data_IF_545978362756
#
_entry.id   IF_545978362756
#
_cell.length_a   1.000
_cell.length_b   1.000
_cell.length_c   1.000
_cell.angle_alpha   90.00
_cell.angle_beta   90.00
_cell.angle_gamma   90.00
#
_symmetry.space_group_name_H-M   'P 1'
#
loop_
_entity.id
_entity.type
_entity.pdbx_description
1 polymer ?
#
# COMPACT_ATOMS: atom_id res chain seq x y z
N UNK A 1 -18.08 14.55 7.35
CA UNK A 1 -18.61 13.06 7.01
C UNK A 1 -18.50 13.32 5.19
N UNK A 2 -18.17 12.15 4.47
CA UNK A 2 -18.46 11.88 3.40
C UNK A 2 -19.93 11.29 2.90
N UNK A 3 -20.86 12.41 1.87
CA UNK A 3 -21.93 12.43 1.62
C UNK A 3 -22.19 11.08 0.69
N UNK A 4 -21.75 10.34 0.12
CA UNK A 4 -22.25 9.40 -0.86
C UNK A 4 -21.33 7.99 -0.40
N UNK A 5 -20.94 8.36 0.93
CA UNK A 5 -20.11 7.08 1.13
C UNK A 5 -21.28 5.36 1.15
N UNK A 6 -22.31 5.35 1.13
CA UNK A 6 -23.50 4.32 1.17
C UNK A 6 -23.76 4.03 -0.55
N UNK A 7 -23.62 5.13 -1.16
CA UNK A 7 -23.98 5.06 -2.51
C UNK A 7 -23.12 3.91 -3.08
N UNK A 8 -21.35 4.16 -2.46
CA UNK A 8 -20.32 3.58 -3.27
C UNK A 8 -20.19 2.34 -2.84
N UNK A 9 -21.20 1.57 -2.38
CA UNK A 9 -20.88 0.20 -1.47
C UNK A 9 -19.59 -0.02 -1.03
N UNK A 10 -18.87 1.49 -0.12
CA UNK A 10 -17.63 0.34 0.30
C UNK A 10 -17.39 -0.29 1.58
N UNK A 11 -18.56 -0.62 2.19
CA UNK A 11 -18.83 -1.11 2.75
C UNK A 11 -18.81 -2.48 2.66
N UNK A 12 -18.80 -3.10 1.87
CA UNK A 12 -18.60 -4.29 0.57
C UNK A 12 -17.29 -4.60 0.77
N UNK A 13 -16.16 -3.46 0.48
CA UNK A 13 -14.41 -3.80 0.79
C UNK A 13 -14.00 -4.01 2.12
N UNK A 14 -14.35 -4.30 3.24
CA UNK A 14 -13.70 -4.74 4.22
C UNK A 14 -12.76 -5.99 3.94
N UNK A 15 -13.19 -6.76 2.85
CA UNK A 15 -12.31 -7.83 2.30
C UNK A 15 -10.81 -7.12 1.69
N UNK A 16 -10.57 -6.23 1.38
CA UNK A 16 -9.68 -6.07 0.87
C UNK A 16 -8.88 -5.00 1.88
N UNK A 17 -7.61 -5.61 1.56
CA UNK A 17 -6.46 -5.13 2.67
C UNK A 17 -5.81 -3.65 1.71
N UNK A 18 -5.80 -2.79 2.96
CA UNK A 18 -4.99 -1.75 3.33
C UNK A 18 -4.00 -1.28 4.23
N UNK A 19 -2.90 -1.42 3.62
CA UNK A 19 -1.34 -1.15 4.68
C UNK A 19 -0.74 0.44 4.51
N UNK A 20 -0.16 0.81 5.32
CA UNK A 20 0.52 1.72 5.52
C UNK A 20 1.71 1.29 4.52
N UNK A 21 2.34 2.68 3.92
CA UNK A 21 3.53 2.52 3.42
C UNK A 21 4.85 2.15 4.62
N UNK A 22 4.82 2.44 5.54
CA UNK A 22 5.88 2.34 6.93
C UNK A 22 5.77 0.69 7.35
N UNK A 23 5.05 0.37 7.05
CA UNK A 23 4.44 -1.15 7.63
C UNK A 23 4.87 -2.35 6.69
N UNK A 24 4.81 -1.81 5.43
CA UNK A 24 5.25 -2.93 4.41
C UNK A 24 6.67 -2.44 4.29
N UNK A 25 7.44 -1.52 4.22
CA UNK A 25 8.68 -1.09 4.14
C UNK A 25 9.42 -2.00 5.33
N UNK A 26 8.78 -1.71 6.58
CA UNK A 26 9.31 -2.48 8.14
C UNK A 26 9.56 -4.15 7.95
N UNK A 27 8.24 -4.63 7.19
CA UNK A 27 7.72 -5.91 6.42
C UNK A 27 8.56 -6.20 5.70
N UNK A 28 9.24 -5.74 4.65
CA UNK A 28 10.10 -6.06 4.03
C UNK A 28 11.81 -5.93 4.25
N UNK A 29 11.77 -5.29 5.40
CA UNK A 29 12.99 -5.04 6.03
C UNK A 29 12.86 -6.23 6.55
N UNK A 30 12.12 -6.97 7.85
CA UNK A 30 12.20 -7.67 8.51
C UNK A 30 12.19 -8.64 8.05
N UNK A 31 11.42 -9.58 6.97
CA UNK A 31 11.73 -10.71 5.83
C UNK A 31 12.65 -10.85 5.57
N UNK A 32 13.43 -9.96 4.75
CA UNK A 32 15.04 -9.68 4.43
C UNK A 32 15.91 -10.51 5.41
N UNK A 33 16.11 -9.12 6.61
CA UNK A 33 16.95 -10.35 8.04
C UNK A 33 16.25 -11.58 8.23
N UNK A 34 15.42 -11.97 8.51
CA UNK A 34 14.99 -13.17 8.61
C UNK A 34 15.42 -14.14 7.71
N UNK A 35 15.51 -13.89 6.59
CA UNK A 35 16.12 -14.98 5.27
C UNK A 35 17.43 -14.94 5.55
N UNK A 36 18.19 -14.14 5.64
CA UNK A 36 19.62 -13.25 6.00
C UNK A 36 20.28 -14.59 7.24
N UNK A 37 19.52 -14.23 7.81
CA UNK A 37 20.33 -14.56 9.47
C UNK A 37 19.98 -16.13 9.70
N UNK A 38 18.96 -16.68 9.30
CA UNK A 38 18.00 -18.12 9.51
C UNK A 38 18.66 -19.17 8.39
N UNK A 39 19.54 -18.87 8.14
CA UNK A 39 20.00 -20.13 6.79
C UNK A 39 19.45 -21.91 7.23
N UNK A 40 18.74 -22.67 6.71
CA UNK A 40 18.82 -23.96 6.82
C UNK A 40 17.91 -24.36 8.22
N UNK A 41 17.19 -23.34 8.55
CA UNK A 41 16.13 -23.23 10.34
C UNK A 41 15.21 -21.79 9.93
N UNK A 42 14.59 -22.15 9.17
CA UNK A 42 13.55 -21.76 9.01
C UNK A 42 11.87 -21.99 9.66
N UNK A 43 11.37 -21.41 10.59
CA UNK A 43 10.54 -21.89 11.48
C UNK A 43 9.66 -20.56 11.06
N UNK A 44 7.93 -21.13 11.03
CA UNK A 44 6.69 -20.33 11.46
C UNK A 44 6.41 -19.60 12.07
N UNK A 45 6.92 -19.72 13.13
CA UNK A 45 6.66 -18.96 14.61
C UNK A 45 7.45 -17.56 14.00
N UNK A 46 8.33 -17.84 13.87
CA UNK A 46 9.05 -16.48 13.63
C UNK A 46 9.47 -15.51 12.19
N UNK A 47 8.70 -16.26 11.37
CA UNK A 47 8.74 -15.64 9.72
C UNK A 47 8.06 -14.11 10.43
N UNK A 48 8.51 -13.50 9.65
CA UNK A 48 8.30 -12.21 9.49
C UNK A 48 6.67 -12.34 8.88
N UNK A 49 5.25 -11.73 9.17
CA UNK A 49 4.35 -11.34 8.67
C UNK A 49 3.45 -10.23 8.50
N UNK A 50 3.46 -9.64 7.54
CA UNK A 50 2.50 -8.16 7.55
C UNK A 50 1.27 -8.68 7.99
N UNK A 51 1.43 -8.09 9.49
CA UNK A 51 0.08 -8.50 10.25
C UNK A 51 -1.10 -8.08 9.61
N UNK A 52 -2.07 -9.00 9.76
CA UNK A 52 -3.30 -9.23 9.32
C UNK A 52 -4.03 -8.63 10.74
N UNK A 53 -4.19 -7.67 10.78
CA UNK A 53 -4.67 -6.80 12.43
C UNK A 53 -5.78 -7.62 12.79
N UNK A 54 -6.32 -8.90 12.52
CA UNK A 54 -7.32 -9.77 13.56
C UNK A 54 -7.21 -9.67 14.45
N UNK A 55 -6.14 -9.25 15.12
CA UNK A 55 -6.51 -9.20 16.68
C UNK A 55 -7.69 -7.73 17.34
N UNK A 56 -8.57 -7.92 17.03
CA UNK A 56 -9.87 -7.92 17.72
C UNK A 56 -9.88 -9.20 18.54
N UNK A 57 -9.47 -8.91 20.14
CA UNK A 57 -9.36 -9.75 21.02
C UNK A 57 -10.98 -10.30 20.82
N UNK A 58 -10.62 -11.51 21.12
CA UNK A 58 -11.92 -12.17 21.61
C UNK A 58 -11.36 -11.72 22.88
N UNK A 59 -12.71 -10.44 23.64
CA UNK A 59 -12.69 -10.04 25.03
C UNK A 59 -13.54 -11.40 25.61
N UNK A 60 -13.15 -12.17 25.72
CA UNK A 60 -13.63 -13.12 27.08
C UNK A 60 -13.26 -12.89 28.43
N UNK A 61 -14.49 -11.74 28.59
CA UNK A 61 -15.07 -11.09 29.93
C UNK A 61 -13.77 -11.99 31.36
N UNK A 62 -12.96 -10.72 31.46
CA UNK A 62 -12.24 -10.61 32.64
C UNK A 62 -12.80 -9.71 33.68
N UNK A 63 -13.70 -9.71 34.66
CA UNK A 63 -14.38 -8.80 35.55
C UNK A 63 -13.05 -8.50 36.53
N UNK A 64 -12.80 -7.44 36.29
CA UNK A 64 -12.24 -6.49 37.58
C UNK A 64 -11.16 -6.64 38.59
N UNK A 65 -9.95 -5.80 38.19
CA UNK A 65 -8.81 -5.50 39.21
C UNK A 65 -8.23 -4.36 38.97
N UNK A 66 -8.09 -3.13 40.13
CA UNK A 66 -8.87 -1.87 40.37
C UNK A 66 -7.28 -1.06 40.08
N UNK A 67 -7.14 -0.01 39.14
CA UNK A 67 -6.15 1.50 39.25
C UNK A 67 -5.19 1.18 39.74
N UNK A 68 -3.88 1.96 38.92
CA UNK A 68 -2.97 2.76 38.96
C UNK A 68 -3.34 3.21 37.95
N UNK A 69 -2.75 4.70 37.82
CA UNK A 69 -2.54 5.55 36.68
C UNK A 69 -1.24 5.45 36.26
N UNK A 70 -1.09 5.04 34.60
CA UNK A 70 -0.15 5.55 33.43
C UNK A 70 -0.76 5.96 32.50
N UNK A 71 -0.17 6.98 31.83
CA UNK A 71 -0.65 7.76 30.98
C UNK A 71 -0.27 6.76 29.16
N UNK A 72 -1.60 6.37 29.33
CA UNK A 72 -2.19 6.08 28.16
C UNK A 72 -1.66 6.54 26.97
N UNK A 73 -0.93 6.36 25.98
CA UNK A 73 -0.17 6.01 24.79
C UNK A 73 -1.06 5.42 24.43
N UNK A 74 -2.15 6.17 23.45
CA UNK A 74 -3.30 5.92 22.83
C UNK A 74 -2.74 4.87 21.92
N UNK A 75 -2.81 3.85 21.96
CA UNK A 75 -2.51 2.31 21.03
C UNK A 75 -3.55 2.82 20.17
N UNK A 76 -3.66 3.42 18.95
CA UNK A 76 -4.21 3.49 17.58
C UNK A 76 -4.38 1.34 17.60
N UNK A 77 -5.78 1.54 17.59
CA UNK A 77 -6.11 0.09 16.96
C UNK A 77 -6.29 0.17 16.03
N UNK A 78 -5.63 -0.28 15.28
CA UNK A 78 -5.62 -0.12 13.52
C UNK A 78 -6.70 -1.06 13.18
N UNK A 79 -7.95 -1.38 13.36
CA UNK A 79 -9.15 -2.00 12.65
C UNK A 79 -8.55 -2.26 11.35
N UNK A 80 -8.20 -3.10 11.41
CA UNK A 80 -8.04 -3.41 9.50
C UNK A 80 -9.42 -3.18 8.94
N UNK A 81 -9.21 -2.25 8.14
CA UNK A 81 -10.19 -2.19 7.22
C UNK A 81 -10.01 -0.72 6.11
N UNK A 82 -10.56 -0.13 5.55
CA UNK A 82 -10.42 1.42 4.50
C UNK A 82 -9.89 1.97 5.69
N UNK A 83 -8.49 2.95 5.24
CA UNK A 83 -8.24 4.05 6.28
C UNK A 83 -9.12 4.95 6.41
N UNK A 84 -10.27 5.40 6.07
CA UNK A 84 -11.44 5.86 5.78
C UNK A 84 -12.92 5.60 6.57
N UNK A 85 -13.45 6.05 6.96
CA UNK A 85 -15.15 5.64 7.24
C UNK A 85 -16.02 6.46 6.75
N UNK A 86 -17.24 6.40 6.52
CA UNK A 86 -18.41 7.42 6.89
C UNK A 86 -18.14 9.03 7.07
N UNK A 87 -18.27 8.84 8.66
CA UNK A 87 -17.16 9.26 9.93
C UNK A 87 -16.32 10.07 9.70
N UNK A 88 -15.43 9.27 8.99
CA UNK A 88 -13.63 9.45 9.56
C UNK A 88 -12.96 9.66 8.59
N UNK A 89 -12.37 10.89 8.05
CA UNK A 89 -11.86 11.09 6.76
C UNK A 89 -10.53 10.63 6.64
N UNK A 90 -10.19 10.21 5.26
CA UNK A 90 -8.75 9.71 4.75
C UNK A 90 -7.79 10.18 5.68
N UNK A 91 -6.24 9.81 6.33
CA UNK A 91 -5.45 10.53 6.91
C UNK A 91 -5.13 11.39 5.37
N UNK A 92 -4.82 12.78 5.88
CA UNK A 92 -3.77 13.83 5.15
C UNK A 92 -2.61 13.45 4.98
N UNK A 93 -1.95 12.89 5.80
CA UNK A 93 -0.25 13.33 5.75
C UNK A 93 -0.23 11.83 5.71
N UNK A 94 -0.69 10.31 5.57
CA UNK A 94 -0.60 8.73 5.35
C UNK A 94 -0.63 9.12 3.85
N UNK A 95 -0.33 7.62 3.29
CA UNK A 95 -0.31 7.32 1.92
C UNK A 95 0.27 5.82 2.08
N UNK A 96 -1.01 5.01 1.74
CA UNK A 96 -1.34 3.51 1.50
C UNK A 96 -1.26 2.90 0.40
N UNK A 97 -0.96 1.77 0.60
CA UNK A 97 -0.90 0.41 -0.48
C UNK A 97 -2.18 -0.47 -0.18
N UNK A 98 -2.72 -0.25 -1.41
CA UNK A 98 -4.39 -1.21 -1.44
C UNK A 98 -4.15 -2.19 -2.58
N UNK A 99 -4.11 -4.05 -2.05
CA UNK A 99 -4.29 -4.95 -2.41
C UNK A 99 -4.84 -5.55 -3.42
N UNK A 100 -6.20 -4.18 -3.73
CA UNK A 100 -6.96 -4.88 -4.89
C UNK A 100 -6.13 -3.48 -6.07
N UNK A 101 -5.54 -2.65 -5.91
CA UNK A 101 -4.76 -1.65 -6.41
C UNK A 101 -3.44 -1.82 -7.20
N UNK A 102 -3.62 -2.12 -8.79
CA UNK A 102 -2.19 -2.59 -9.55
C UNK A 102 -1.72 -3.67 -8.96
N UNK A 103 -0.53 -3.85 -9.06
CA UNK A 103 0.19 -4.96 -8.70
C UNK A 103 0.80 -5.44 -7.75
N UNK A 104 0.31 -4.82 -6.52
CA UNK A 104 0.48 -4.74 -5.24
C UNK A 104 -0.35 -6.02 -4.70
N UNK A 105 -0.91 -6.48 -4.86
CA UNK A 105 -1.76 -7.50 -4.23
C UNK A 105 -1.62 -8.85 -4.80
N UNK A 106 -1.12 -9.06 -6.05
CA UNK A 106 -0.72 -10.56 -6.35
C UNK A 106 0.84 -10.79 -6.63
N UNK A 107 1.68 -9.54 -6.19
CA UNK A 107 3.45 -9.53 -5.52
C UNK A 107 3.67 -10.06 -4.22
N UNK A 108 2.47 -9.83 -3.32
CA UNK A 108 2.49 -9.36 -1.86
C UNK A 108 2.18 -11.51 -1.30
N UNK A 109 0.67 -11.74 -2.23
CA UNK A 109 0.57 -13.22 -2.42
C UNK A 109 1.47 -13.96 -2.56
N UNK A 110 2.14 -13.93 -4.08
CA UNK A 110 3.41 -14.83 -4.67
C UNK A 110 4.38 -14.69 -3.46
N UNK A 111 4.98 -13.44 -2.60
CA UNK A 111 6.31 -13.25 -1.52
C UNK A 111 5.60 -14.11 -0.28
N UNK A 112 4.52 -14.15 -0.34
CA UNK A 112 3.70 -14.78 0.93
C UNK A 112 3.81 -16.05 0.69
N UNK A 113 3.56 -16.92 -0.59
CA UNK A 113 3.22 -18.35 -0.64
C UNK A 113 4.89 -18.96 -1.09
N UNK A 114 5.80 -17.76 -2.02
CA UNK A 114 7.48 -18.91 -1.49
C UNK A 114 7.66 -18.83 -0.47
N UNK A 115 7.99 -17.52 0.48
CA UNK A 115 7.69 -17.47 2.44
C UNK A 115 7.49 -18.83 2.94
N UNK A 116 6.14 -19.09 2.50
CA UNK A 116 5.56 -20.33 3.44
C UNK A 116 6.05 -21.94 2.84
N UNK A 117 6.62 -21.44 1.56
CA UNK A 117 7.17 -23.06 0.73
C UNK A 117 8.79 -23.11 1.42
N UNK A 118 9.29 -21.61 1.83
CA UNK A 118 10.67 -21.56 2.56
C UNK A 118 10.85 -22.37 3.85
N UNK A 119 9.60 -21.95 4.76
CA UNK A 119 9.46 -22.54 6.02
C UNK A 119 8.99 -24.16 5.51
N UNK A 120 8.38 -24.20 4.65
CA UNK A 120 7.95 -25.81 4.16
C UNK A 120 8.02 -26.21 3.31
N UNK A 121 10.13 -26.69 3.46
CA UNK A 121 10.77 -27.50 1.90
C UNK A 121 10.27 -28.45 1.40
N UNK A 122 9.42 -29.12 2.22
CA UNK A 122 8.69 -30.65 1.60
C UNK A 122 7.95 -29.97 0.96
N UNK A 123 7.25 -29.30 0.36
CA UNK A 123 6.24 -27.89 -0.67
C UNK A 123 7.22 -28.37 -2.01
N UNK A 124 8.20 -28.09 -2.14
CA UNK A 124 9.22 -27.61 -3.11
C UNK A 124 9.09 -29.22 -3.59
N UNK A 125 8.63 -30.73 -3.35
CA UNK A 125 7.91 -31.51 -4.07
C UNK A 125 6.80 -31.35 -5.12
N UNK A 126 6.46 -29.85 -4.80
CA UNK A 126 5.39 -29.94 -5.94
C UNK A 126 5.86 -29.08 -7.09
N UNK A 127 6.98 -29.15 -7.56
CA UNK A 127 7.56 -28.10 -8.88
C UNK A 127 7.04 -26.77 -9.18
N UNK A 128 7.87 -26.05 -8.58
CA UNK A 128 7.50 -24.58 -9.01
C UNK A 128 8.29 -24.41 -9.70
N UNK A 129 7.66 -24.14 -10.59
CA UNK A 129 8.66 -22.75 -11.95
C UNK A 129 9.80 -22.35 -11.49
N UNK A 130 11.21 -22.97 -11.27
CA UNK A 130 12.25 -21.95 -11.58
C UNK A 130 13.12 -22.36 -9.95
N UNK A 131 12.31 -23.34 -9.06
CA UNK A 131 12.62 -23.35 -7.75
C UNK A 131 12.86 -24.74 -7.48
N UNK A 132 14.01 -25.09 -8.26
CA UNK A 132 14.26 -27.06 -8.00
C UNK A 132 15.00 -26.87 -6.43
N UNK A 133 15.83 -25.78 -5.67
CA UNK A 133 16.57 -25.73 -4.37
C UNK A 133 15.80 -25.04 -3.36
N UNK A 134 15.94 -25.42 -2.27
CA UNK A 134 16.31 -24.46 -1.33
C UNK A 134 16.91 -23.11 -1.51
N UNK A 135 18.18 -23.26 -2.26
CA UNK A 135 18.75 -21.80 -2.39
C UNK A 135 18.38 -21.17 -3.80
N UNK A 136 17.60 -21.74 -4.59
CA UNK A 136 16.89 -21.06 -6.10
C UNK A 136 15.59 -20.45 -5.01
N UNK A 137 14.93 -21.01 -4.27
CA UNK A 137 14.01 -20.68 -3.54
C UNK A 137 14.50 -19.19 -2.71
N UNK A 138 15.20 -18.75 -1.85
CA UNK A 138 15.68 -18.11 -1.40
C UNK A 138 16.56 -16.89 -2.01
N UNK A 139 16.80 -17.53 -2.97
CA UNK A 139 17.58 -16.22 -4.49
C UNK A 139 16.05 -15.58 -4.64
N UNK A 140 15.01 -16.35 -5.36
CA UNK A 140 13.91 -15.96 -6.12
C UNK A 140 12.98 -14.86 -5.15
N UNK A 141 13.23 -15.14 -3.62
CA UNK A 141 12.09 -14.31 -3.00
C UNK A 141 13.00 -13.58 -1.96
N UNK A 142 14.64 -12.98 -2.58
CA UNK A 142 15.25 -12.07 -2.54
C UNK A 142 15.24 -11.12 -3.68
N UNK A 143 14.96 -11.40 -4.72
CA UNK A 143 14.76 -10.85 -6.10
C UNK A 143 13.45 -10.32 -6.11
N UNK A 144 12.28 -10.88 -5.87
CA UNK A 144 10.95 -10.15 -5.36
C UNK A 144 10.90 -9.27 -4.30
N UNK A 145 11.42 -9.77 -3.06
CA UNK A 145 11.87 -8.48 -2.39
C UNK A 145 12.15 -7.10 -2.47
N UNK A 146 13.49 -7.07 -3.43
CA UNK A 146 13.96 -6.37 -4.00
C UNK A 146 13.12 -5.56 -5.19
N UNK A 147 12.50 -6.11 -6.10
CA UNK A 147 11.63 -5.94 -6.78
C UNK A 147 10.33 -4.85 -6.14
N UNK A 148 9.49 -5.08 -4.59
CA UNK A 148 8.68 -4.61 -3.83
C UNK A 148 9.40 -3.68 -3.44
N UNK A 149 10.78 -3.22 -2.94
CA UNK A 149 11.42 -2.21 -2.72
C UNK A 149 11.55 -0.86 -3.67
N UNK A 150 11.84 -1.58 -4.60
CA UNK A 150 11.96 -0.74 -6.21
C UNK A 150 10.58 0.05 -6.41
N UNK A 151 9.51 -0.87 -6.05
CA UNK A 151 8.09 -0.67 -6.02
C UNK A 151 7.70 0.75 -5.05
N UNK A 152 8.00 0.81 -3.96
CA UNK A 152 8.46 1.69 -2.91
C UNK A 152 8.63 2.67 -3.29
N UNK A 153 9.98 2.63 -3.58
CA UNK A 153 11.10 4.03 -4.46
C UNK A 153 10.67 4.79 -5.49
N UNK A 154 9.83 4.15 -6.24
CA UNK A 154 8.93 4.73 -7.42
C UNK A 154 7.49 4.76 -7.20
N UNK A 155 7.11 4.80 -5.77
CA UNK A 155 5.95 5.11 -5.25
C UNK A 155 4.83 4.62 -6.68
N UNK A 156 4.69 3.51 -6.94
CA UNK A 156 4.12 3.08 -7.70
C UNK A 156 2.67 2.49 -6.91
N UNK A 157 0.92 2.93 -7.37
CA UNK A 157 0.25 2.46 -6.79
C UNK A 157 0.12 2.76 -5.28
N UNK A 158 0.93 4.13 -5.43
CA UNK A 158 0.34 4.22 -3.96
C UNK A 158 -0.90 5.10 -3.82
N UNK A 159 -1.97 5.32 -2.41
CA UNK A 159 -3.44 5.98 -2.70
C UNK A 159 -2.79 6.84 -1.48
N UNK A 160 -2.91 8.43 -2.31
CA UNK A 160 -3.27 9.55 -1.25
C UNK A 160 -4.54 9.72 -0.41
N UNK A 161 -5.28 10.31 0.52
CA UNK A 161 -6.19 11.31 0.12
C UNK A 161 -7.09 11.38 -0.87
N UNK A 162 -6.20 12.11 -1.65
CA UNK A 162 -6.87 12.80 -3.05
C UNK A 162 -7.07 11.54 -4.10
N UNK A 163 -6.06 10.69 -4.09
CA UNK A 163 -6.75 9.72 -4.88
C UNK A 163 -7.35 9.07 -4.67
N UNK A 164 -8.00 8.33 -3.12
CA UNK A 164 -9.11 7.62 -3.02
C UNK A 164 -10.33 8.36 -2.81
N UNK A 165 -9.84 9.79 -2.77
CA UNK A 165 -11.28 10.46 -2.79
C UNK A 165 -11.53 10.77 -4.33
N UNK A 166 -10.78 11.04 -4.96
CA UNK A 166 -11.78 11.09 -6.49
C UNK A 166 -11.75 9.80 -6.82
N UNK A 167 -11.12 8.49 -7.13
CA UNK A 167 -11.16 6.84 -7.34
C UNK A 167 -12.38 6.50 -6.93
N UNK A 168 -13.35 6.74 -5.64
CA UNK A 168 -14.62 6.67 -5.19
C UNK A 168 -15.79 7.84 -5.49
N UNK A 169 -15.29 8.55 -5.76
CA UNK A 169 -16.57 9.73 -6.11
C UNK A 169 -17.00 10.93 -4.76
N UNK A 170 -15.80 10.44 -4.06
CA UNK A 170 -16.54 10.89 -2.42
C UNK A 170 -16.11 12.44 -2.17
N UNK A 171 -17.07 12.52 -1.65
CA UNK A 171 -17.39 13.88 -1.32
C UNK A 171 -17.46 14.65 0.07
N UNK A 172 -16.11 15.18 1.01
CA UNK A 172 -16.28 15.02 2.51
C UNK A 172 -16.60 16.61 3.02
N UNK A 173 -17.57 16.47 3.18
CA UNK A 173 -18.29 17.49 4.15
C UNK A 173 -17.53 18.04 5.58
N UNK A 174 -16.73 19.21 5.31
CA UNK A 174 -16.61 19.75 6.49
C UNK A 174 -17.23 20.11 7.49
N UNK A 175 -18.01 19.69 8.67
CA UNK A 175 -19.31 20.70 9.15
C UNK A 175 -18.79 21.91 9.18
N UNK A 176 -19.33 22.62 8.68
CA UNK A 176 -18.99 24.11 9.20
C UNK A 176 -19.64 24.10 10.56
N UNK A 177 -20.01 23.92 11.36
CA UNK A 177 -20.10 23.89 12.74
C UNK A 177 -18.85 24.50 13.31
N UNK A 178 -18.55 25.85 13.52
CA UNK A 178 -18.57 26.64 14.54
C UNK A 178 -17.84 28.08 14.58
N UNK A 179 -18.58 28.65 13.47
CA UNK A 179 -18.71 30.31 12.87
C UNK A 179 -19.75 30.79 13.51
N UNK A 180 -20.83 30.09 14.30
CA UNK A 180 -21.81 30.90 14.70
C UNK A 180 -22.12 30.90 15.95
N UNK A 181 -21.41 30.51 17.35
CA UNK A 181 -20.95 30.09 19.03
C UNK A 181 -20.04 31.86 19.19
N UNK A 182 -20.05 33.22 17.95
CA UNK A 182 -20.26 34.60 18.58
C UNK A 182 -21.33 35.27 18.41
N UNK A 183 -21.87 35.40 19.57
CA UNK A 183 -23.20 36.41 19.35
C UNK A 183 -22.66 37.33 20.18
N UNK A 184 -22.54 38.31 18.98
CA UNK A 184 -22.36 39.84 19.71
C UNK A 184 -22.47 40.65 20.88
N UNK A 185 -22.13 40.34 22.02
CA UNK A 185 -22.01 40.96 22.66
C UNK A 185 -21.63 42.53 22.20
N UNK A 186 -22.72 42.88 22.12
CA UNK A 186 -22.08 44.87 21.40
C UNK A 186 -21.51 45.59 23.03
N UNK A 187 -19.91 45.19 22.42
CA UNK A 187 -19.37 47.12 23.61
C UNK A 187 -19.50 48.47 22.19
N UNK A 188 -19.70 49.21 22.66
CA UNK A 188 -19.89 50.21 22.01
C UNK A 188 -18.70 50.86 22.90
N UNK A 189 -17.83 51.41 22.01
CA UNK A 189 -16.68 52.41 22.62
C UNK A 189 -15.91 52.45 21.38
N UNK A 190 -15.66 53.08 20.08
CA UNK A 190 -15.29 54.59 19.87
C UNK A 190 -13.57 54.90 20.01
N UNK A 191 -12.42 54.47 19.40
CA UNK A 191 -12.11 55.72 19.01
C UNK A 191 -10.97 55.85 18.03
N UNK A 192 -10.75 56.21 17.43
CA UNK A 192 -9.75 56.83 16.50
C UNK A 192 -8.07 55.76 16.29
N UNK A 193 -8.08 55.90 14.56
CA UNK A 193 -7.38 56.20 13.63
C UNK A 193 -6.16 55.94 13.75
N UNK A 194 -5.19 55.99 12.30
CA UNK A 194 -4.30 56.32 11.99
C UNK A 194 -3.17 55.39 11.19
N UNK A 195 -3.39 55.88 9.97
CA UNK A 195 -2.22 55.72 8.16
C UNK A 195 -2.17 53.96 8.08
N UNK A 196 -2.57 53.70 6.98
CA UNK A 196 -1.40 54.30 5.86
C UNK A 196 0.28 53.62 5.94
N UNK A 197 0.57 52.72 5.30
CA UNK A 197 1.91 52.23 4.36
C UNK A 197 1.77 51.32 3.49
N UNK A 198 2.01 51.84 2.26
CA UNK A 198 1.78 51.12 1.26
C UNK A 198 3.51 50.19 0.93
N UNK A 199 3.60 49.17 0.89
CA UNK A 199 5.04 48.78 0.33
C UNK A 199 4.89 47.94 -0.40
N UNK A 200 4.73 48.21 -1.94
CA UNK A 200 4.73 47.25 -3.49
C UNK A 200 6.53 46.84 -3.30
N UNK A 201 6.57 45.91 -3.12
CA UNK A 201 7.84 45.40 -3.85
C UNK A 201 8.35 44.79 -5.00
N UNK A 202 7.87 45.45 -5.94
CA UNK A 202 7.88 45.09 -7.72
C UNK A 202 9.43 44.16 -7.83
N UNK A 203 10.15 43.17 -7.85
CA UNK A 203 10.93 42.65 -8.03
C UNK A 203 10.47 42.47 -10.15
N UNK A 204 11.50 43.08 -10.65
CA UNK A 204 11.66 43.10 -12.13
C UNK A 204 12.83 41.81 -12.25
N UNK A 205 12.40 41.03 -13.28
CA UNK A 205 13.38 40.17 -13.46
C UNK A 205 13.55 39.50 -14.94
N UNK A 206 13.81 40.71 -15.84
CA UNK A 206 14.37 40.36 -17.50
C UNK A 206 15.05 39.16 -17.51
N UNK A 207 14.76 38.23 -17.75
CA UNK A 207 15.04 38.01 -19.53
C UNK A 207 16.55 36.91 -19.62
N UNK A 208 15.74 36.47 -20.98
CA UNK A 208 17.53 35.57 -21.90
C UNK A 208 17.95 34.62 -21.06
N UNK A 209 17.38 33.23 -21.91
CA UNK A 209 18.53 32.39 -22.64
C UNK A 209 18.00 31.47 -23.34
N UNK A 210 17.40 31.64 -24.98
CA UNK A 210 17.37 30.94 -25.97
C UNK A 210 17.97 29.92 -25.67
N UNK A 211 17.82 28.35 -26.25
CA UNK A 211 19.17 27.15 -26.74
C UNK A 211 17.95 26.90 -27.39
N UNK A 212 18.22 26.94 -28.74
CA UNK A 212 17.91 25.74 -29.99
C UNK A 212 18.75 25.27 -30.32
N UNK A 213 19.21 23.81 -30.31
CA UNK A 213 20.36 23.13 -30.74
C UNK A 213 19.94 21.57 -30.97
N UNK A 214 18.98 21.44 -32.11
CA UNK A 214 19.23 20.12 -32.93
C UNK A 214 19.58 18.89 -32.39
N UNK A 215 18.29 18.13 -32.83
CA UNK A 215 18.38 16.61 -33.56
C UNK A 215 19.36 15.70 -33.16
N UNK A 216 18.97 14.06 -33.03
CA UNK A 216 19.32 12.83 -33.34
C UNK A 216 18.10 12.20 -32.53
N UNK A 217 17.55 11.15 -32.84
CA UNK A 217 17.58 10.19 -34.26
C UNK A 217 18.11 8.73 -33.98
N UNK A 218 17.41 8.36 -33.07
CA UNK A 218 17.77 6.97 -32.76
C UNK A 218 16.72 6.16 -32.35
N UNK A 219 16.53 5.32 -33.50
CA UNK A 219 16.11 4.30 -33.75
C UNK A 219 14.94 3.44 -32.49
N UNK A 220 13.89 3.20 -33.00
CA UNK A 220 12.52 2.02 -32.44
C UNK A 220 13.74 0.54 -32.91
N UNK A 221 13.66 -0.23 -31.21
CA UNK A 221 13.69 -1.75 -31.70
C UNK A 221 12.96 -2.59 -32.74
N UNK A 222 12.91 -2.74 -33.22
CA UNK A 222 12.56 -3.82 -34.19
C UNK A 222 12.10 -5.36 -33.23
N UNK A 223 10.77 -4.97 -32.79
CA UNK A 223 10.71 -6.77 -32.40
C UNK A 223 10.59 -7.46 -33.53
N UNK A 224 11.85 -8.60 -33.06
CA UNK A 224 11.92 -10.03 -33.45
C UNK A 224 10.93 -11.05 -33.11
N UNK A 225 10.14 -11.22 -34.31
CA UNK A 225 8.87 -12.02 -34.22
C UNK A 225 9.69 -13.66 -33.74
N UNK A 226 9.62 -14.20 -33.03
CA UNK A 226 10.30 -15.48 -32.10
C UNK A 226 8.95 -16.21 -32.92
N UNK A 227 8.73 -16.73 -34.02
CA UNK A 227 8.57 -17.88 -34.47
C UNK A 227 8.78 -19.30 -33.98
N UNK A 228 7.74 -19.87 -32.26
CA UNK A 228 8.04 -21.01 -31.89
C UNK A 228 7.32 -21.98 -32.86
N UNK A 229 8.05 -22.58 -33.84
CA UNK A 229 7.63 -24.34 -33.90
C UNK A 229 7.42 -25.26 -32.68
N UNK A 230 6.10 -24.98 -32.31
CA UNK A 230 5.57 -26.06 -31.40
C UNK A 230 5.36 -27.46 -32.21
N UNK A 231 6.14 -28.05 -32.65
CA UNK A 231 5.83 -29.82 -33.09
C UNK A 231 4.40 -29.97 -32.31
N UNK A 232 3.46 -29.83 -33.06
CA UNK A 232 2.08 -30.96 -32.50
C UNK A 232 2.22 -32.25 -32.25
N UNK A 233 2.85 -33.41 -30.88
CA UNK A 233 3.11 -34.10 -30.69
C UNK A 233 1.47 -35.01 -30.49
N UNK A 234 0.62 -35.26 -31.99
CA UNK A 234 -0.35 -35.68 -31.87
C UNK A 234 -0.04 -37.44 -31.20
N UNK A 235 -0.30 -37.89 -29.84
CA UNK A 235 -0.32 -39.26 -29.42
C UNK A 235 -2.00 -39.79 -30.44
N UNK A 236 -1.37 -40.77 -30.95
CA UNK A 236 -2.09 -42.01 -31.94
C UNK A 236 -2.87 -42.90 -31.07
N UNK A 237 -3.83 -43.19 -29.90
CA UNK A 237 -4.18 -44.10 -28.88
C UNK A 237 -5.24 -45.02 -29.83
N UNK A 238 -4.67 -45.99 -31.05
CA UNK A 238 -5.28 -46.99 -31.29
C UNK A 238 -4.87 -48.47 -30.89
N UNK A 239 -5.24 -48.89 -29.57
CA UNK A 239 -4.80 -50.14 -29.09
C UNK A 239 -6.19 -51.01 -29.73
N UNK A 240 -5.07 -51.93 -30.11
CA UNK A 240 -5.79 -52.80 -30.55
C UNK A 240 -6.49 -53.83 -29.31
N UNK A 241 -8.01 -55.06 -29.64
CA UNK A 241 -7.63 -56.08 -28.60
C UNK A 241 -6.89 -57.39 -29.09
N UNK A 242 -6.77 -58.12 -28.03
CA UNK A 242 -5.88 -59.54 -28.48
C UNK A 242 -7.15 -60.73 -28.97
N UNK A 243 -6.69 -61.11 -29.27
CA UNK A 243 -7.74 -62.47 -29.99
C UNK A 243 -7.90 -64.11 -29.31
#
# INVERSE_FOLDING_TARGET
MYKNWQEQGLSSFTAIRWYRVEEVIQYLHDLRRYIIYTPGKMSSAYMPMLQKGDSQGCDEHGQGTEDHGMPQRQAHEHKQGLPAKENQRFPSHEVYICEAIGEWGLKLDRLALMSSVMVNTNRLERGYSHVDTVGDLEEHVMVMLHGLKRMIVDRVDFVSRQQFEARYDLNWQAEEQEAYEQTPQQNHHQLSSISESINSNHVKREETSSRDTTGSGASTPQYRSMSSNHSDGTVDLTSNPPS
#
